data_IF_293858185863
#
_entry.id   IF_293858185863
#
_cell.length_a   1.000
_cell.length_b   1.000
_cell.length_c   1.000
_cell.angle_alpha   90.00
_cell.angle_beta   90.00
_cell.angle_gamma   90.00
#
_symmetry.space_group_name_H-M   'P 1'
#
loop_
_entity.id
_entity.type
_entity.pdbx_description
1 polymer ?
#
# COMPACT_ATOMS: atom_id res chain seq x y z
N UNK A 1 32.39 1.88 14.65
CA UNK A 1 32.77 1.54 16.07
C UNK A 1 30.70 1.55 15.95
N UNK A 2 30.27 -0.08 15.82
CA UNK A 2 28.97 -0.29 15.51
C UNK A 2 28.33 -1.02 17.25
N UNK A 3 27.84 0.26 18.00
CA UNK A 3 27.16 -0.15 19.01
C UNK A 3 26.18 -0.98 18.76
N UNK A 4 26.15 -2.61 19.10
CA UNK A 4 25.49 -3.50 19.26
C UNK A 4 24.13 -3.38 20.05
N UNK A 5 23.09 -2.97 19.68
CA UNK A 5 21.73 -2.42 20.59
C UNK A 5 22.07 -4.10 21.25
N UNK A 6 21.67 -3.99 23.14
CA UNK A 6 21.95 -5.37 24.00
C UNK A 6 20.37 -6.11 23.61
N UNK A 7 21.01 -7.40 23.37
CA UNK A 7 20.01 -8.28 22.76
C UNK A 7 18.85 -8.37 23.89
N UNK A 8 17.68 -8.39 23.32
CA UNK A 8 16.08 -7.98 24.24
C UNK A 8 16.50 -9.76 24.81
N UNK A 9 16.03 -9.72 26.03
CA UNK A 9 15.70 -10.99 26.53
C UNK A 9 14.63 -11.46 26.58
N UNK A 10 14.09 -13.21 26.50
CA UNK A 10 12.98 -13.41 26.22
C UNK A 10 12.02 -12.39 27.06
N UNK A 11 12.13 -13.02 28.47
CA UNK A 11 10.87 -11.71 29.38
C UNK A 11 10.27 -10.64 28.33
N UNK A 12 11.60 -9.63 27.97
CA UNK A 12 11.38 -8.83 27.67
C UNK A 12 10.54 -8.54 26.35
N UNK A 13 10.45 -9.60 25.49
CA UNK A 13 10.06 -10.01 24.36
C UNK A 13 8.31 -10.53 24.61
N UNK A 14 8.38 -11.35 25.25
CA UNK A 14 7.15 -11.54 25.95
C UNK A 14 5.98 -10.57 26.34
N UNK A 15 7.04 -9.80 27.15
CA UNK A 15 6.43 -8.26 27.36
C UNK A 15 5.66 -7.34 26.26
N UNK A 16 6.17 -7.51 25.96
CA UNK A 16 6.35 -6.46 24.72
C UNK A 16 5.42 -6.90 23.30
N UNK A 17 5.10 -8.48 23.13
CA UNK A 17 4.10 -8.78 22.60
C UNK A 17 2.83 -8.89 23.22
N UNK A 18 3.05 -9.53 24.54
CA UNK A 18 1.33 -9.03 25.41
C UNK A 18 1.28 -7.70 25.74
N UNK A 19 1.97 -6.77 25.66
CA UNK A 19 1.35 -5.50 25.28
C UNK A 19 0.55 -5.21 24.35
N UNK A 20 1.24 -5.93 23.24
CA UNK A 20 0.56 -5.25 21.91
C UNK A 20 -0.58 -6.43 21.51
N UNK A 21 -0.71 -7.40 21.96
CA UNK A 21 -1.97 -7.88 22.17
C UNK A 21 -3.22 -7.36 22.98
N UNK A 22 -2.78 -7.25 24.33
CA UNK A 22 -4.29 -6.57 25.08
C UNK A 22 -4.31 -5.01 24.65
N UNK A 23 -3.09 -4.62 23.87
CA UNK A 23 -3.99 -2.95 23.47
C UNK A 23 -4.07 -3.00 21.93
N UNK A 24 -4.29 -3.78 21.24
CA UNK A 24 -4.58 -4.07 19.73
C UNK A 24 -5.30 -5.10 18.97
N UNK A 25 -5.12 -6.48 20.12
CA UNK A 25 -5.49 -7.60 19.59
C UNK A 25 -6.76 -8.34 19.86
N UNK A 26 -6.74 -7.54 21.32
CA UNK A 26 -7.98 -8.45 22.40
C UNK A 26 -9.13 -7.86 22.01
N UNK A 27 -9.88 -9.20 21.23
CA UNK A 27 -11.33 -8.89 21.33
C UNK A 27 -11.80 -10.60 21.41
N UNK A 28 -12.80 -9.72 22.41
CA UNK A 28 -13.50 -10.88 22.96
C UNK A 28 -15.03 -10.76 23.27
N UNK A 29 -15.69 -11.81 22.22
CA UNK A 29 -16.86 -11.80 21.75
C UNK A 29 -17.50 -10.09 21.15
N UNK A 30 -16.74 -9.85 19.85
CA UNK A 30 -16.81 -8.63 19.11
C UNK A 30 -16.31 -7.35 20.00
N UNK A 31 -16.57 -7.48 21.50
CA UNK A 31 -15.91 -6.11 22.03
C UNK A 31 -14.90 -6.13 21.96
N UNK A 32 -13.72 -4.92 21.84
CA UNK A 32 -12.73 -4.84 21.85
C UNK A 32 -12.33 -4.22 23.57
N UNK A 33 -11.26 -4.79 23.92
CA UNK A 33 -11.18 -4.68 25.15
C UNK A 33 -9.66 -4.35 25.34
N UNK A 34 -9.33 -3.00 25.99
CA UNK A 34 -7.82 -2.69 26.49
C UNK A 34 -8.04 -1.99 27.85
N UNK A 35 -7.31 -3.00 28.51
CA UNK A 35 -7.06 -3.08 29.84
C UNK A 35 -6.18 -3.16 30.36
N UNK A 36 -5.95 -2.24 31.50
CA UNK A 36 -4.79 -1.88 32.54
C UNK A 36 -4.52 -3.09 32.81
N UNK A 37 -3.50 -3.59 33.17
CA UNK A 37 -2.86 -4.81 33.62
C UNK A 37 -1.22 -4.58 34.45
N UNK A 38 -1.01 -5.71 35.10
CA UNK A 38 0.05 -5.48 35.75
C UNK A 38 0.93 -7.27 35.37
N UNK A 39 2.04 -7.29 34.29
CA UNK A 39 2.60 -8.59 33.83
C UNK A 39 3.69 -8.87 34.58
N UNK A 40 3.84 -9.98 35.77
CA UNK A 40 5.07 -9.79 36.22
C UNK A 40 5.48 -11.62 36.11
N UNK A 41 6.37 -11.26 35.92
CA UNK A 41 7.52 -12.94 35.33
C UNK A 41 8.19 -12.98 36.98
N UNK A 42 7.49 -14.42 37.13
CA UNK A 42 7.88 -14.95 38.69
C UNK A 42 8.93 -15.88 38.59
N UNK A 43 9.88 -15.91 37.88
CA UNK A 43 11.03 -17.33 37.29
C UNK A 43 12.17 -16.56 37.99
N UNK A 44 12.22 -17.44 39.06
CA UNK A 44 13.73 -16.79 39.78
C UNK A 44 14.95 -17.09 39.25
N UNK A 45 14.74 -17.89 37.67
CA UNK A 45 16.34 -18.26 37.32
C UNK A 45 15.72 -17.29 35.29
N UNK A 46 15.94 -16.26 34.95
CA UNK A 46 15.54 -15.83 33.45
C UNK A 46 16.23 -16.97 32.26
N UNK A 47 17.26 -17.87 32.78
CA UNK A 47 18.06 -18.42 31.42
C UNK A 47 17.11 -19.83 31.77
N UNK A 48 15.92 -20.52 32.21
CA UNK A 48 15.54 -21.34 32.27
C UNK A 48 14.32 -21.55 31.11
N UNK A 49 14.27 -22.81 30.35
CA UNK A 49 13.27 -23.30 29.75
C UNK A 49 12.10 -22.92 30.14
N UNK A 50 11.45 -22.59 30.85
CA UNK A 50 10.17 -21.90 31.71
C UNK A 50 10.32 -20.84 32.23
N UNK A 51 9.19 -19.97 31.95
CA UNK A 51 8.96 -18.75 32.73
C UNK A 51 7.44 -19.03 33.23
N UNK A 52 7.09 -18.96 34.58
CA UNK A 52 6.11 -18.62 34.95
C UNK A 52 5.52 -16.93 35.20
N UNK A 53 4.36 -16.77 34.57
CA UNK A 53 3.89 -15.44 34.96
C UNK A 53 2.59 -15.20 35.93
N UNK A 54 2.53 -14.05 36.23
CA UNK A 54 1.05 -13.53 36.65
C UNK A 54 0.84 -12.36 36.14
N UNK A 55 -0.66 -12.38 35.55
CA UNK A 55 -1.12 -11.21 35.06
C UNK A 55 -2.23 -10.57 35.92
N UNK A 56 -1.95 -9.61 36.28
CA UNK A 56 -3.68 -8.48 37.01
C UNK A 56 -3.51 -7.42 36.56
N UNK A 57 -5.22 -7.93 36.29
CA UNK A 57 -5.92 -7.03 35.51
C UNK A 57 -6.72 -6.42 36.65
N UNK A 58 -6.30 -4.94 36.23
CA UNK A 58 -7.27 -3.80 36.85
C UNK A 58 -8.60 -3.22 36.28
N UNK A 59 -9.63 -2.94 36.89
CA UNK A 59 -11.14 -2.89 36.75
C UNK A 59 -11.08 -1.59 36.22
N UNK A 60 -10.05 -0.90 35.53
CA UNK A 60 -10.22 0.15 34.83
C UNK A 60 -10.53 0.02 33.30
N UNK A 61 -11.66 -0.14 32.41
CA UNK A 61 -11.67 -0.03 31.19
C UNK A 61 -11.91 1.20 30.74
N UNK A 62 -10.52 1.55 29.38
CA UNK A 62 -11.09 2.68 29.24
C UNK A 62 -11.84 2.40 27.87
N UNK A 63 -13.04 3.10 27.54
CA UNK A 63 -14.25 2.61 26.50
C UNK A 63 -14.38 4.63 25.93
N UNK A 64 -14.61 3.91 24.65
CA UNK A 64 -14.44 5.48 24.10
C UNK A 64 -16.21 6.07 24.63
N UNK A 65 -16.72 5.35 25.94
CA UNK A 65 -18.14 5.97 26.87
C UNK A 65 -17.70 5.88 28.06
N UNK A 66 -16.78 5.11 28.67
CA UNK A 66 -16.82 5.50 30.20
C UNK A 66 -15.11 6.41 30.52
N UNK A 67 -15.32 7.23 31.36
CA UNK A 67 -13.56 7.62 31.75
C UNK A 67 -13.60 7.77 33.07
N UNK A 68 -13.35 6.79 33.69
CA UNK A 68 -12.42 6.80 35.21
C UNK A 68 -13.04 6.05 35.57
N UNK A 69 -14.24 5.12 35.90
CA UNK A 69 -15.53 4.25 36.72
C UNK A 69 -14.51 2.79 37.11
N UNK A 70 -14.33 2.44 37.98
CA UNK A 70 -14.33 1.27 38.44
C UNK A 70 -15.40 0.52 37.91
N UNK A 71 -15.33 -0.50 36.87
CA UNK A 71 -15.99 -1.01 36.46
C UNK A 71 -15.94 -2.94 35.95
N UNK A 72 -15.77 -3.47 37.40
CA UNK A 72 -15.07 -4.61 37.34
C UNK A 72 -16.32 -5.82 36.74
N UNK A 73 -17.17 -5.28 36.67
CA UNK A 73 -18.77 -5.51 35.98
C UNK A 73 -18.68 -5.51 34.43
N UNK A 74 -17.75 -4.92 33.91
CA UNK A 74 -17.56 -5.02 32.05
C UNK A 74 -16.37 -5.71 32.15
N UNK A 75 -15.58 -6.50 33.34
CA UNK A 75 -14.73 -7.08 32.52
C UNK A 75 -15.39 -8.37 31.75
N UNK A 76 -14.47 -9.17 31.07
CA UNK A 76 -14.89 -10.51 30.46
C UNK A 76 -14.63 -11.51 31.13
N UNK A 77 -15.70 -12.80 31.45
CA UNK A 77 -15.11 -14.18 32.61
C UNK A 77 -13.80 -14.44 32.61
N UNK A 78 -13.31 -15.08 32.93
CA UNK A 78 -11.66 -15.52 33.61
C UNK A 78 -11.74 -17.15 32.22
N UNK A 79 -12.90 -17.16 32.07
CA UNK A 79 -12.77 -18.60 30.78
C UNK A 79 -13.03 -17.82 29.57
N UNK A 80 -13.46 -16.76 29.21
CA UNK A 80 -13.61 -16.35 27.67
C UNK A 80 -12.09 -15.79 27.37
N UNK A 81 -11.60 -14.63 28.77
CA UNK A 81 -10.64 -14.32 28.68
C UNK A 81 -9.46 -15.09 28.08
N UNK A 82 -9.55 -16.68 29.31
CA UNK A 82 -8.45 -17.90 28.73
C UNK A 82 -8.69 -18.65 27.35
N UNK A 83 -10.01 -18.19 27.19
CA UNK A 83 -10.06 -19.17 25.72
C UNK A 83 -9.55 -18.42 24.31
N UNK A 84 -9.86 -16.76 24.49
CA UNK A 84 -9.57 -15.79 23.55
C UNK A 84 -7.89 -15.90 23.30
N UNK A 85 -7.23 -15.65 24.29
CA UNK A 85 -5.67 -15.73 24.82
C UNK A 85 -5.03 -16.88 24.41
N UNK A 86 -5.62 -18.24 24.49
CA UNK A 86 -4.97 -19.51 24.08
C UNK A 86 -5.46 -19.54 22.73
N UNK A 87 -6.75 -19.21 21.89
CA UNK A 87 -6.67 -19.55 19.93
C UNK A 87 -5.81 -18.27 19.42
N UNK A 88 -5.40 -17.09 20.30
CA UNK A 88 -4.51 -15.78 19.58
C UNK A 88 -2.94 -16.69 20.02
N UNK A 89 -2.25 -17.25 20.84
CA UNK A 89 -1.18 -17.75 20.87
C UNK A 89 -0.67 -19.02 20.47
N UNK A 90 -2.02 -19.87 19.92
CA UNK A 90 -1.75 -20.90 19.92
C UNK A 90 -1.31 -21.06 18.29
N UNK A 91 -1.64 -20.47 17.34
CA UNK A 91 -0.80 -20.24 16.04
C UNK A 91 0.82 -20.02 16.09
N UNK A 92 1.58 -19.83 17.41
CA UNK A 92 2.78 -19.92 17.64
C UNK A 92 3.68 -20.98 18.45
N UNK A 93 2.69 -21.91 18.38
CA UNK A 93 3.37 -23.21 19.20
C UNK A 93 4.16 -23.90 18.51
N UNK A 94 4.99 -24.96 19.00
CA UNK A 94 5.91 -25.40 18.27
C UNK A 94 5.71 -27.12 18.73
N UNK A 95 5.06 -27.69 17.51
CA UNK A 95 4.30 -29.23 18.02
C UNK A 95 5.39 -30.08 17.41
N UNK A 96 5.63 -31.28 17.62
CA UNK A 96 6.83 -32.53 17.27
C UNK A 96 6.01 -33.38 16.29
N UNK A 97 5.91 -33.02 14.87
CA UNK A 97 5.44 -33.64 13.99
C UNK A 97 4.79 -34.89 13.84
N UNK A 98 5.80 -36.03 14.31
CA UNK A 98 5.14 -37.37 14.43
C UNK A 98 4.18 -37.74 15.66
N UNK A 99 4.32 -37.05 16.65
CA UNK A 99 3.20 -36.95 17.89
C UNK A 99 2.28 -35.68 18.25
N UNK A 100 2.13 -34.88 17.32
CA UNK A 100 1.14 -33.93 18.13
C UNK A 100 2.01 -33.09 19.72
N UNK A 101 3.04 -33.50 19.86
CA UNK A 101 2.97 -33.76 21.20
C UNK A 101 3.90 -31.71 21.66
N UNK A 102 2.96 -31.18 22.03
CA UNK A 102 3.85 -29.48 21.98
C UNK A 102 4.96 -29.83 23.16
N UNK A 103 5.90 -28.52 21.79
CA UNK A 103 7.36 -28.67 22.18
C UNK A 103 7.51 -27.05 23.24
N UNK A 104 6.85 -26.15 22.25
CA UNK A 104 7.16 -24.98 22.64
C UNK A 104 5.41 -24.26 23.12
N UNK A 105 5.07 -23.44 24.21
CA UNK A 105 3.51 -23.13 23.86
C UNK A 105 3.69 -22.41 25.53
N UNK A 106 2.09 -21.87 26.02
CA UNK A 106 1.96 -21.02 26.23
C UNK A 106 0.97 -22.11 27.27
N UNK A 107 0.63 -22.16 29.00
CA UNK A 107 0.04 -22.98 30.09
C UNK A 107 -0.82 -22.41 30.69
N UNK A 108 -2.12 -22.28 30.68
CA UNK A 108 -2.51 -21.78 31.73
C UNK A 108 -2.82 -22.23 32.90
N UNK A 109 -2.16 -21.92 34.25
CA UNK A 109 -2.03 -22.35 35.76
C UNK A 109 -3.34 -22.00 36.19
N UNK A 110 -4.18 -20.89 35.73
CA UNK A 110 -5.70 -20.56 36.56
C UNK A 110 -6.94 -21.36 35.99
N UNK A 111 -7.52 -21.60 36.88
CA UNK A 111 -8.59 -21.99 36.57
C UNK A 111 -9.63 -21.26 35.86
N UNK A 112 -10.44 -22.16 34.43
CA UNK A 112 -11.49 -21.51 33.91
C UNK A 112 -12.70 -20.89 34.62
N UNK A 113 -13.52 -20.19 35.40
CA UNK A 113 -14.25 -19.60 35.98
C UNK A 113 -15.56 -18.84 34.83
N UNK A 114 -16.31 -19.00 35.62
CA UNK A 114 -17.68 -17.55 34.89
C UNK A 114 -17.58 -16.58 35.97
N UNK A 115 -16.36 -16.11 36.85
CA UNK A 115 -16.64 -14.69 37.14
C UNK A 115 -15.62 -13.51 36.40
N UNK A 116 -15.16 -12.41 36.94
CA UNK A 116 -14.85 -11.32 35.98
C UNK A 116 -13.12 -11.99 35.98
N UNK A 117 -12.35 -11.52 35.36
CA UNK A 117 -10.72 -11.76 35.06
C UNK A 117 -10.49 -10.92 35.90
N UNK A 118 -9.39 -11.45 36.56
CA UNK A 118 -8.61 -10.30 37.77
C UNK A 118 -7.72 -10.82 37.68
N UNK A 119 -6.92 -12.08 37.91
CA UNK A 119 -5.61 -12.48 37.75
C UNK A 119 -5.59 -13.75 37.08
N UNK A 120 -4.41 -13.95 36.60
CA UNK A 120 -4.23 -14.63 35.55
C UNK A 120 -3.01 -15.55 35.57
N UNK A 121 -2.66 -16.48 36.12
CA UNK A 121 -1.50 -16.98 36.11
C UNK A 121 -1.02 -18.13 34.84
N UNK A 122 0.32 -18.00 35.12
CA UNK A 122 0.17 -19.14 33.03
C UNK A 122 1.82 -19.32 33.29
N UNK A 123 2.19 -20.47 32.28
CA UNK A 123 3.86 -20.89 32.06
C UNK A 123 4.02 -20.65 30.34
N UNK A 124 5.17 -20.25 30.22
CA UNK A 124 5.68 -20.24 28.89
C UNK A 124 6.80 -21.08 28.75
N UNK A 125 6.46 -22.28 27.95
CA UNK A 125 7.49 -23.71 27.69
C UNK A 125 8.58 -23.12 26.60
N UNK A 126 9.73 -23.14 26.88
CA UNK A 126 10.39 -22.59 25.51
C UNK A 126 11.07 -24.09 24.84
N UNK A 127 11.14 -24.33 23.56
CA UNK A 127 12.18 -25.41 22.82
C UNK A 127 13.20 -24.27 22.55
N UNK A 128 14.51 -24.32 22.68
CA UNK A 128 15.81 -23.92 22.15
C UNK A 128 15.25 -22.41 21.95
N UNK A 129 15.25 -21.91 21.13
CA UNK A 129 15.26 -20.36 20.63
C UNK A 129 13.68 -19.87 20.15
N UNK A 130 12.41 -21.08 19.46
CA UNK A 130 11.29 -20.92 19.48
C UNK A 130 10.89 -20.39 20.43
N UNK A 131 9.82 -19.51 20.12
CA UNK A 131 9.36 -18.16 20.67
C UNK A 131 7.70 -18.21 20.96
N UNK A 132 6.45 -19.51 21.78
CA UNK A 132 5.46 -19.33 21.23
C UNK A 132 4.77 -17.89 21.39
N UNK A 133 4.83 -16.86 20.67
CA UNK A 133 4.22 -15.71 20.93
C UNK A 133 4.66 -14.46 19.67
N UNK A 134 4.01 -13.78 19.10
CA UNK A 134 4.96 -12.99 17.67
C UNK A 134 5.51 -12.08 18.65
N UNK A 135 7.06 -11.74 17.94
CA UNK A 135 7.93 -10.76 17.76
C UNK A 135 7.67 -9.40 17.62
N UNK A 136 7.44 -8.70 18.89
CA UNK A 136 6.92 -6.95 17.60
C UNK A 136 8.46 -7.05 16.99
N UNK A 137 8.12 -6.52 15.68
CA UNK A 137 9.24 -5.53 15.75
C UNK A 137 9.58 -4.58 16.26
N UNK A 138 10.59 -3.86 16.29
CA UNK A 138 11.06 -2.79 16.58
C UNK A 138 10.52 -1.52 15.38
N UNK A 139 10.04 -0.27 16.08
CA UNK A 139 9.36 0.45 15.21
C UNK A 139 10.47 0.83 13.99
N UNK A 140 12.14 1.06 14.36
CA UNK A 140 12.79 0.87 13.39
C UNK A 140 12.26 -0.05 12.39
N UNK A 141 12.63 -1.89 12.62
CA UNK A 141 12.10 -2.35 11.70
C UNK A 141 10.84 -2.67 10.49
N UNK A 142 9.64 -1.97 11.64
CA UNK A 142 8.67 -1.71 11.45
C UNK A 142 8.91 -0.71 9.77
N UNK A 143 9.65 0.50 10.01
CA UNK A 143 9.43 1.46 9.56
C UNK A 143 10.55 1.10 7.92
N UNK A 144 11.24 0.27 8.61
CA UNK A 144 12.59 -0.32 7.62
C UNK A 144 11.68 -1.95 6.38
N UNK A 145 10.99 -2.10 6.39
CA UNK A 145 9.32 -3.09 6.14
C UNK A 145 8.77 -1.89 4.70
N UNK A 146 8.77 -0.85 6.15
CA UNK A 146 7.59 0.24 5.46
C UNK A 146 8.43 0.92 3.88
N UNK A 147 9.74 0.87 4.41
CA UNK A 147 10.12 1.79 3.51
C UNK A 147 10.83 0.80 1.86
N UNK A 148 11.08 -0.56 2.01
CA UNK A 148 11.33 -1.54 1.47
C UNK A 148 9.70 -1.88 0.61
N UNK A 149 8.63 -1.73 0.98
CA UNK A 149 7.52 -1.77 0.31
C UNK A 149 7.29 -0.70 -0.67
N UNK A 150 7.27 0.18 0.04
CA UNK A 150 7.04 1.72 -1.04
C UNK A 150 8.10 1.50 -1.91
N UNK A 151 9.44 1.53 -1.49
CA UNK A 151 10.45 1.34 -2.83
C UNK A 151 9.99 0.66 -4.13
N UNK A 152 9.18 -0.69 -3.56
CA UNK A 152 8.82 -1.55 -4.56
C UNK A 152 7.39 -1.49 -5.13
N UNK A 153 6.64 -0.73 -4.77
CA UNK A 153 5.53 0.45 -5.32
C UNK A 153 5.72 1.28 -6.54
N UNK A 154 7.14 2.10 -5.85
CA UNK A 154 7.49 3.35 -6.76
C UNK A 154 8.19 2.59 -8.01
N UNK A 155 8.85 1.06 -7.90
CA UNK A 155 9.42 0.41 -9.23
C UNK A 155 8.21 0.21 -9.67
N UNK A 156 7.21 -0.47 -9.38
CA UNK A 156 5.89 -0.62 -10.08
C UNK A 156 5.49 0.39 -10.38
N UNK A 157 5.49 1.43 -10.38
CA UNK A 157 4.67 2.65 -11.09
C UNK A 157 5.79 3.31 -12.07
N UNK A 158 7.16 3.68 -11.99
CA UNK A 158 7.77 4.16 -12.73
C UNK A 158 8.04 2.50 -14.14
N UNK A 159 7.72 1.38 -13.94
CA UNK A 159 7.50 0.74 -15.37
C UNK A 159 5.78 0.94 -15.98
N UNK A 160 5.09 1.42 -14.97
CA UNK A 160 3.81 1.28 -15.77
C UNK A 160 3.83 2.75 -16.26
N UNK A 161 4.79 4.13 -16.11
CA UNK A 161 4.59 5.20 -16.76
C UNK A 161 5.77 5.00 -17.94
N UNK A 162 6.85 4.03 -17.79
CA UNK A 162 7.67 3.64 -19.07
C UNK A 162 6.79 3.14 -19.89
N UNK A 163 5.94 2.09 -19.79
CA UNK A 163 5.08 1.32 -20.68
C UNK A 163 4.11 2.46 -21.76
N UNK A 164 3.28 3.10 -20.68
CA UNK A 164 2.27 4.38 -21.07
C UNK A 164 3.07 5.34 -21.52
N UNK A 165 4.65 6.37 -21.95
CA UNK A 165 5.46 6.92 -22.56
C UNK A 165 5.25 6.06 -23.80
N UNK A 166 6.24 4.87 -23.90
CA UNK A 166 6.09 4.32 -25.07
C UNK A 166 5.22 4.36 -26.01
N UNK A 167 3.88 4.15 -25.31
CA UNK A 167 2.43 3.64 -25.92
C UNK A 167 1.85 5.37 -26.76
N UNK A 168 2.30 6.33 -25.59
CA UNK A 168 1.66 7.21 -26.68
C UNK A 168 2.66 7.99 -27.87
N UNK A 169 4.32 7.67 -27.31
CA UNK A 169 5.52 8.25 -28.89
C UNK A 169 4.58 7.56 -29.86
N UNK A 170 3.96 5.79 -29.98
CA UNK A 170 3.50 5.06 -30.77
C UNK A 170 2.32 5.53 -31.06
N UNK A 171 1.50 5.87 -30.42
CA UNK A 171 0.46 6.76 -31.40
C UNK A 171 0.23 8.11 -31.97
N UNK A 172 1.68 9.01 -31.47
CA UNK A 172 1.35 10.39 -32.23
C UNK A 172 2.26 10.39 -33.25
N UNK A 173 3.07 9.37 -33.12
CA UNK A 173 3.74 8.80 -34.55
C UNK A 173 2.93 8.13 -35.76
N UNK A 174 2.07 7.02 -34.98
CA UNK A 174 0.75 6.67 -35.90
C UNK A 174 -0.04 7.90 -36.50
N UNK A 175 -0.20 8.97 -35.28
CA UNK A 175 -1.35 9.90 -35.83
C UNK A 175 -0.52 10.76 -37.11
N UNK A 176 0.90 11.07 -36.73
CA UNK A 176 1.54 11.93 -37.95
C UNK A 176 1.69 11.65 -38.64
N UNK A 177 1.88 10.11 -39.59
CA UNK A 177 1.98 8.96 -40.58
C UNK A 177 0.64 9.06 -41.27
N UNK A 178 -0.57 9.13 -40.48
CA UNK A 178 -1.57 9.11 -41.05
C UNK A 178 -2.38 10.39 -41.80
N UNK A 179 -1.94 11.62 -40.78
CA UNK A 179 -1.91 13.16 -41.11
C UNK A 179 -1.12 13.25 -42.51
N UNK A 180 0.28 12.95 -42.71
CA UNK A 180 1.02 13.15 -43.73
C UNK A 180 -0.02 11.98 -45.15
N UNK A 181 -0.48 10.85 -45.19
CA UNK A 181 -1.15 10.33 -45.81
C UNK A 181 -2.14 10.87 -46.28
N UNK A 182 -3.20 11.26 -45.49
CA UNK A 182 -4.15 12.13 -45.84
C UNK A 182 -3.81 13.34 -46.81
N UNK A 183 -2.76 14.16 -46.30
CA UNK A 183 -2.66 15.20 -46.45
C UNK A 183 -2.11 14.84 -48.39
N UNK A 184 -1.47 13.87 -48.47
CA UNK A 184 -0.99 13.34 -49.52
C UNK A 184 -1.98 13.48 -50.51
N UNK A 185 -2.66 12.15 -50.36
CA UNK A 185 -3.82 11.42 -51.10
C UNK A 185 -5.06 13.13 -51.30
N UNK A 186 -5.24 14.05 -50.52
CA UNK A 186 -5.79 15.16 -51.37
C UNK A 186 -4.61 15.63 -51.92
N UNK A 187 -3.65 16.14 -51.55
CA UNK A 187 -2.94 16.85 -52.90
C UNK A 187 -3.15 16.56 -54.14
N UNK A 188 -2.83 14.81 -54.28
CA UNK A 188 -3.20 14.25 -55.09
C UNK A 188 -4.23 14.14 -55.86
N UNK A 189 -5.17 14.03 -55.03
CA UNK A 189 -6.73 13.96 -55.67
C UNK A 189 -7.04 15.91 -56.59
N UNK A 190 -6.57 16.55 -56.03
CA UNK A 190 -6.36 18.15 -56.32
C UNK A 190 -5.84 18.20 -57.51
N UNK A 191 -4.97 17.32 -57.90
CA UNK A 191 -3.90 17.45 -59.11
C UNK A 191 -4.69 16.37 -60.24
N UNK A 192 -5.07 15.47 -59.48
CA UNK A 192 -5.80 14.28 -60.78
C UNK A 192 -7.43 15.04 -61.08
N UNK A 193 -8.21 15.80 -60.77
CA UNK A 193 -9.21 15.59 -60.42
C UNK A 193 -9.50 17.16 -61.45
N UNK A 194 -8.51 18.22 -61.38
CA UNK A 194 -8.47 19.35 -62.00
C UNK A 194 -9.70 20.30 -60.94
N UNK A 195 -10.02 19.83 -60.18
CA UNK A 195 -10.74 20.40 -58.89
C UNK A 195 -10.48 22.09 -58.48
N UNK A 196 -9.22 21.57 -58.47
CA UNK A 196 -8.44 23.25 -57.70
C UNK A 196 -8.67 23.68 -59.43
N UNK A 197 -9.47 24.38 -59.56
CA UNK A 197 -10.03 25.82 -60.37
C UNK A 197 -8.72 26.95 -59.60
N UNK A 198 -7.13 26.54 -60.12
CA UNK A 198 -6.32 27.50 -59.75
C UNK A 198 -6.60 28.99 -60.01
N UNK A 199 -7.41 29.14 -61.12
CA UNK A 199 -8.02 30.91 -61.21
C UNK A 199 -8.81 31.54 -60.44
N UNK A 200 -9.31 30.64 -59.27
CA UNK A 200 -9.97 31.06 -58.25
C UNK A 200 -9.80 30.75 -56.92
N UNK A 201 -8.35 30.37 -56.74
CA UNK A 201 -8.17 30.21 -55.29
C UNK A 201 -7.50 31.08 -54.53
N UNK A 202 -6.92 31.89 -53.79
CA UNK A 202 -6.03 32.98 -53.47
C UNK A 202 -5.26 32.61 -52.16
N UNK A 203 -4.17 32.78 -51.57
CA UNK A 203 -3.82 32.87 -50.47
C UNK A 203 -4.81 34.00 -49.45
N UNK A 204 -5.25 33.15 -48.47
CA UNK A 204 -6.14 34.28 -47.60
C UNK A 204 -4.90 35.27 -46.74
N UNK A 205 -3.44 35.47 -47.29
CA UNK A 205 -2.58 35.97 -46.19
C UNK A 205 -1.99 36.95 -47.60
N UNK A 206 -1.45 35.88 -48.68
CA UNK A 206 -0.72 37.35 -49.63
C UNK A 206 -1.55 37.40 -50.54
N UNK A 207 -3.06 36.88 -50.74
CA UNK A 207 -3.83 37.47 -51.98
C UNK A 207 -3.38 36.76 -53.41
N UNK A 208 -2.12 36.20 -53.48
CA UNK A 208 -1.61 35.31 -54.60
C UNK A 208 -2.51 34.50 -55.00
N UNK A 209 -2.12 34.01 -56.46
CA UNK A 209 -3.04 32.54 -56.69
C UNK A 209 -2.19 31.62 -56.17
N UNK A 210 -2.87 30.30 -55.91
CA UNK A 210 -2.74 29.33 -55.13
C UNK A 210 -2.39 27.95 -57.00
N UNK A 211 -1.35 27.86 -56.84
CA UNK A 211 -1.09 26.35 -57.96
C UNK A 211 -0.70 25.40 -57.05
N UNK A 212 -1.08 23.95 -57.57
CA UNK A 212 -0.75 22.90 -57.30
C UNK A 212 0.70 22.93 -56.28
N UNK A 213 1.80 23.51 -57.28
CA UNK A 213 2.67 23.01 -56.66
C UNK A 213 3.45 24.63 -55.03
N UNK A 214 2.35 25.85 -55.45
CA UNK A 214 2.21 26.84 -54.21
C UNK A 214 1.54 26.47 -52.77
N UNK A 215 0.90 25.52 -53.37
CA UNK A 215 -0.39 25.16 -52.01
C UNK A 215 0.33 24.77 -51.09
N UNK A 216 -0.51 24.40 -49.69
CA UNK A 216 0.01 24.00 -48.66
C UNK A 216 -1.79 23.58 -48.10
N UNK A 217 -1.97 22.32 -47.34
CA UNK A 217 -3.12 21.93 -47.33
C UNK A 217 -3.16 21.59 -45.54
N UNK A 218 -3.02 22.11 -44.80
CA UNK A 218 -2.86 22.18 -43.06
C UNK A 218 -4.33 21.44 -43.06
N UNK A 219 -4.29 20.52 -41.55
CA UNK A 219 -5.29 19.98 -41.01
C UNK A 219 -7.03 19.59 -41.17
N UNK A 220 -6.99 21.51 -40.82
CA UNK A 220 -8.25 22.69 -41.34
C UNK A 220 -8.51 22.30 -42.40
N UNK A 221 -7.97 21.61 -43.63
CA UNK A 221 -8.16 21.64 -44.82
C UNK A 221 -8.58 23.02 -45.85
N UNK A 222 -8.05 24.21 -44.79
CA UNK A 222 -7.60 25.45 -45.67
C UNK A 222 -6.14 25.67 -45.95
N UNK A 223 -6.70 25.83 -47.58
CA UNK A 223 -6.32 26.42 -48.62
C UNK A 223 -4.72 27.26 -47.99
N UNK A 224 -3.75 27.46 -48.32
CA UNK A 224 -2.68 28.69 -48.05
C UNK A 224 -1.41 28.12 -48.43
N UNK A 225 -0.66 29.40 -48.94
CA UNK A 225 0.60 29.26 -49.73
C UNK A 225 1.88 28.73 -48.89
N UNK A 226 2.69 27.90 -49.21
CA UNK A 226 3.96 27.67 -48.64
C UNK A 226 4.76 28.80 -48.04
N UNK A 227 5.03 29.82 -48.26
CA UNK A 227 5.34 31.27 -47.67
C UNK A 227 4.70 31.19 -46.78
N UNK A 228 3.71 31.13 -46.70
CA UNK A 228 2.29 32.12 -45.72
C UNK A 228 2.21 30.98 -44.57
N UNK A 229 2.28 29.99 -44.69
CA UNK A 229 2.18 28.99 -43.83
C UNK A 229 3.11 28.87 -42.82
N UNK A 230 4.69 29.20 -43.12
CA UNK A 230 5.70 29.00 -42.34
C UNK A 230 5.77 30.36 -41.35
N UNK A 231 5.18 31.57 -41.53
CA UNK A 231 4.77 32.91 -40.57
C UNK A 231 3.73 32.76 -39.77
N UNK A 232 2.56 31.59 -40.17
CA UNK A 232 1.40 32.03 -39.25
C UNK A 232 1.28 30.53 -38.15
N UNK A 233 1.19 30.36 -36.92
CA UNK A 233 1.24 29.48 -36.26
C UNK A 233 -0.47 29.27 -35.97
N UNK A 234 -1.07 29.71 -36.78
CA UNK A 234 -2.63 29.46 -36.53
C UNK A 234 -3.11 29.78 -37.82
N UNK A 235 -4.39 29.12 -38.21
CA UNK A 235 -4.89 29.11 -39.88
C UNK A 235 -5.81 30.28 -39.81
N UNK A 236 -5.51 31.17 -41.17
CA UNK A 236 -6.10 32.54 -41.39
C UNK A 236 -7.21 32.43 -40.77
N UNK A 237 -7.94 31.07 -41.41
CA UNK A 237 -9.62 31.20 -41.27
C UNK A 237 -10.31 30.49 -40.77
N UNK A 238 -9.54 29.46 -39.91
CA UNK A 238 -10.70 28.94 -39.00
C UNK A 238 -10.08 28.54 -37.35
N UNK A 239 -8.44 29.87 -37.63
CA UNK A 239 -7.70 29.93 -36.42
C UNK A 239 -7.51 28.89 -35.46
N UNK A 240 -7.63 27.42 -35.97
CA UNK A 240 -7.03 26.22 -35.60
C UNK A 240 -5.50 26.12 -35.43
N UNK A 241 -4.92 26.19 -34.33
CA UNK A 241 -3.12 26.04 -34.25
C UNK A 241 -2.71 24.72 -35.21
N UNK A 242 -1.88 25.48 -36.32
CA UNK A 242 -1.39 24.06 -36.95
C UNK A 242 -0.33 23.28 -35.94
N UNK A 243 -0.95 22.25 -36.10
CA UNK A 243 0.33 20.71 -35.64
C UNK A 243 1.40 21.13 -36.19
N UNK A 244 2.52 21.15 -35.25
CA UNK A 244 3.74 20.91 -35.62
C UNK A 244 3.83 19.34 -36.01
N UNK A 245 3.90 19.33 -37.24
CA UNK A 245 4.79 18.27 -37.99
C UNK A 245 5.81 17.65 -37.81
#
# INVERSE_FOLDING_TARGET
>A
MTSTAPQKTRDHKFQESFRKYIMQDLCINEMVYVLDYNLTNQTANKSRCIHTYQLEIFGNVESMFHTGENVVDILPTTRDFIHFMKDFFEQFELKEGTRNKKMSYIEYLTRETGDPVTTISFRIVYHKDHLPFPVPLSMTEELQNEIVDLHGEIHRFERKNLRLHRKITALKDAAKNVQARVQNKHLDLLRTSGLLNTATHTCPVCYDILTTNTIQIPLCFHYICKGCKDRCTNCPLCRENYVPI
#
